data_IF_969306129139
#
_entry.id   IF_969306129139
#
_cell.length_a   1.000
_cell.length_b   1.000
_cell.length_c   1.000
_cell.angle_alpha   90.00
_cell.angle_beta   90.00
_cell.angle_gamma   90.00
#
_symmetry.space_group_name_H-M   'P 1'
#
loop_
_entity.id
_entity.type
_entity.pdbx_description
1 polymer ?
#
# COMPACT_ATOMS: atom_id res chain seq x y z
N UNK A 1 -4.42 6.60 5.64
CA UNK A 1 -4.44 7.27 4.01
C UNK A 1 -5.05 6.81 3.21
N UNK A 2 -5.24 5.59 2.80
CA UNK A 2 -6.13 4.83 2.34
C UNK A 2 -7.87 5.03 2.32
N UNK A 3 -8.30 5.49 3.24
CA UNK A 3 -9.70 5.85 3.52
C UNK A 3 -10.11 7.15 2.91
N UNK A 4 -9.19 8.20 2.63
CA UNK A 4 -9.01 9.41 1.63
C UNK A 4 -8.90 8.76 0.48
N UNK A 5 -8.27 8.62 -0.01
CA UNK A 5 -7.69 8.17 -1.36
C UNK A 5 -9.06 7.40 -1.70
N UNK A 6 -10.26 6.73 -1.15
CA UNK A 6 -11.33 6.05 -1.37
C UNK A 6 -12.29 7.01 -1.13
N UNK A 7 -12.16 8.45 -0.10
CA UNK A 7 -12.80 9.42 -0.34
C UNK A 7 -13.22 10.31 -1.11
N UNK A 8 -11.72 10.20 -2.08
CA UNK A 8 -11.13 10.86 -3.76
C UNK A 8 -11.66 10.84 -4.91
N UNK A 9 -12.13 9.34 -4.53
CA UNK A 9 -12.78 8.67 -5.69
C UNK A 9 -11.71 7.63 -6.47
N UNK A 10 -11.07 6.85 -5.65
CA UNK A 10 -10.38 5.82 -6.08
C UNK A 10 -11.03 4.44 -6.08
N UNK A 11 -11.13 4.01 -7.06
CA UNK A 11 -11.71 2.51 -7.48
C UNK A 11 -11.51 1.51 -6.35
N UNK A 12 -10.21 1.51 -6.24
CA UNK A 12 -9.74 0.50 -4.84
C UNK A 12 -8.30 0.82 -4.12
N UNK A 13 -8.01 0.43 -2.96
CA UNK A 13 -6.73 0.71 -2.28
C UNK A 13 -6.45 -0.39 -1.45
N UNK A 14 -5.19 -0.52 -1.96
CA UNK A 14 -4.56 -1.84 -1.02
C UNK A 14 -3.14 -1.29 -0.79
N UNK A 15 -3.00 -1.49 0.55
CA UNK A 15 -1.62 -0.90 1.52
C UNK A 15 -1.01 -1.97 2.00
N UNK A 16 0.40 -2.03 1.96
CA UNK A 16 1.49 -3.20 2.36
C UNK A 16 2.05 -2.63 3.72
N UNK A 17 2.02 -3.10 4.58
CA UNK A 17 2.64 -3.04 6.34
C UNK A 17 3.21 -4.15 6.54
N UNK A 18 4.50 -4.44 7.27
CA UNK A 18 4.37 -5.69 7.65
C UNK A 18 4.05 -5.35 9.81
N UNK A 19 3.86 -4.67 9.74
CA UNK A 19 3.39 -3.97 11.23
C UNK A 19 2.11 -4.48 11.71
N UNK A 20 2.32 -5.78 12.51
CA UNK A 20 0.48 -6.12 12.78
C UNK A 20 0.32 -5.18 13.65
N UNK A 21 0.51 -3.96 14.36
CA UNK A 21 -0.19 -3.47 15.10
C UNK A 21 -1.05 -1.97 14.72
N UNK A 22 -0.34 -1.79 12.95
CA UNK A 22 -0.91 -1.09 11.88
C UNK A 22 -2.13 -2.04 10.94
N UNK A 23 -2.27 -3.08 11.04
CA UNK A 23 -2.85 -4.33 10.50
C UNK A 23 -4.38 -4.26 11.53
N UNK A 24 -3.61 -4.28 12.65
CA UNK A 24 -5.04 -4.17 13.79
C UNK A 24 -5.51 -2.80 13.55
N UNK A 25 -5.24 -1.78 13.88
CA UNK A 25 -5.72 -0.26 13.59
C UNK A 25 -6.64 -0.51 12.42
N UNK A 26 -5.91 -0.70 11.29
CA UNK A 26 -6.96 -0.67 10.23
C UNK A 26 -8.15 -1.63 10.50
N UNK A 27 -7.81 -2.98 10.75
CA UNK A 27 -9.09 -3.37 11.05
C UNK A 27 -10.08 -2.91 11.92
N UNK A 28 -9.65 -2.51 13.11
CA UNK A 28 -10.40 -1.81 13.98
C UNK A 28 -11.41 -0.64 13.16
N UNK A 29 -10.87 0.13 12.11
CA UNK A 29 -11.64 1.20 11.52
C UNK A 29 -12.58 0.62 10.47
N UNK A 30 -11.99 -0.54 10.01
CA UNK A 30 -12.78 -0.94 8.75
C UNK A 30 -14.13 -1.76 9.19
N UNK A 31 -14.03 -2.28 10.25
CA UNK A 31 -15.31 -2.85 11.22
C UNK A 31 -16.56 -1.54 11.02
N UNK A 32 -16.13 -0.50 11.24
CA UNK A 32 -16.98 0.33 11.64
C UNK A 32 -17.19 1.13 10.42
N UNK A 33 -16.52 1.26 9.24
CA UNK A 33 -16.96 1.86 7.90
C UNK A 33 -17.28 0.99 6.79
N UNK A 34 -16.86 -0.40 7.17
CA UNK A 34 -17.85 -1.75 6.28
C UNK A 34 -17.54 -1.11 5.06
N UNK A 35 -16.06 -0.99 4.46
CA UNK A 35 -15.96 -0.41 3.20
C UNK A 35 -14.78 -1.94 1.87
N UNK A 36 -15.53 -2.25 1.23
CA UNK A 36 -14.73 -3.46 0.92
C UNK A 36 -13.98 -3.08 0.10
N UNK A 37 -13.84 -1.36 -0.53
CA UNK A 37 -12.45 -1.72 -1.81
C UNK A 37 -11.10 -0.99 -0.81
N UNK A 38 -11.07 -1.33 0.17
CA UNK A 38 -9.94 -0.97 0.93
C UNK A 38 -9.40 -2.01 1.59
N UNK A 39 -8.00 -2.45 1.67
CA UNK A 39 -7.21 -3.88 1.66
C UNK A 39 -6.07 -3.23 2.66
N UNK A 40 -5.82 -3.91 3.92
CA UNK A 40 -4.46 -3.40 4.05
C UNK A 40 -3.93 -5.11 4.75
N UNK A 41 -2.42 -4.99 4.03
CA UNK A 41 -1.77 -6.88 4.06
C UNK A 41 -0.54 -6.80 4.61
N UNK A 42 -0.63 -7.37 5.58
CA UNK A 42 0.57 -7.27 6.55
C UNK A 42 1.83 -8.13 6.51
N UNK A 43 2.11 -7.74 5.03
CA UNK A 43 3.42 -8.13 4.34
C UNK A 43 3.98 -7.03 4.27
N UNK A 44 5.73 -7.18 4.05
CA UNK A 44 6.70 -6.28 3.05
C UNK A 44 6.63 -5.90 2.05
N UNK A 45 6.37 -4.78 1.28
CA UNK A 45 7.14 -4.52 0.10
C UNK A 45 7.51 -5.07 -0.77
N UNK A 46 8.43 -5.62 -0.39
CA UNK A 46 9.14 -6.85 -0.94
C UNK A 46 9.12 -7.78 -1.28
N UNK A 47 7.88 -8.50 -0.70
CA UNK A 47 6.77 -9.58 -1.22
C UNK A 47 5.94 -10.04 -2.40
N UNK A 48 6.18 -8.27 -2.70
CA UNK A 48 5.64 -8.13 -4.04
C UNK A 48 5.98 -9.15 -4.80
N UNK A 49 5.34 -9.83 -5.99
CA UNK A 49 5.90 -10.39 -7.12
C UNK A 49 6.24 -9.00 -7.87
N UNK A 50 6.97 -9.68 -8.61
CA UNK A 50 8.00 -8.66 -10.20
C UNK A 50 6.91 -8.65 -10.96
N UNK A 51 7.25 -6.72 -11.68
CA UNK A 51 6.50 -6.51 -12.98
C UNK A 51 4.60 -7.19 -12.62
N UNK A 52 4.37 -6.40 -11.40
CA UNK A 52 2.96 -6.70 -11.36
C UNK A 52 2.61 -5.68 -11.68
N UNK A 53 2.48 -4.66 -12.66
CA UNK A 53 2.15 -3.70 -13.12
C UNK A 53 0.42 -3.76 -12.88
N UNK A 54 -0.17 -3.37 -11.99
CA UNK A 54 -1.07 -4.11 -11.56
C UNK A 54 -1.84 -2.32 -10.80
N UNK A 55 -1.31 -1.37 -10.97
CA UNK A 55 -1.80 0.11 -10.12
C UNK A 55 -2.22 1.46 -11.04
N UNK A 56 -2.83 2.01 -10.90
CA UNK A 56 -3.14 3.22 -11.80
C UNK A 56 -2.17 4.30 -10.96
N UNK A 57 -1.87 4.46 -9.78
CA UNK A 57 -1.17 5.08 -9.21
C UNK A 57 -0.54 4.67 -7.63
N UNK A 58 0.60 4.51 -7.25
CA UNK A 58 1.65 3.86 -6.14
C UNK A 58 2.10 5.25 -5.70
N UNK A 59 1.71 4.96 -4.37
CA UNK A 59 2.69 6.04 -3.00
C UNK A 59 3.28 5.30 -1.93
N UNK A 60 4.49 6.34 -1.99
CA UNK A 60 5.74 5.84 -1.06
C UNK A 60 6.16 6.98 -0.41
N UNK A 61 5.54 6.76 1.13
CA UNK A 61 5.37 8.14 1.96
C UNK A 61 6.24 7.92 3.29
N UNK A 62 7.00 8.22 3.40
CA UNK A 62 7.88 7.96 4.85
C UNK A 62 9.03 6.92 4.62
N UNK A 63 9.10 6.31 3.36
CA UNK A 63 9.64 5.01 3.30
C UNK A 63 11.36 5.06 2.74
N UNK A 64 11.38 5.86 1.41
CA UNK A 64 12.48 6.51 0.73
C UNK A 64 14.13 6.32 1.84
N UNK A 65 14.12 7.18 2.62
CA UNK A 65 15.33 7.53 3.48
C UNK A 65 14.95 6.20 4.54
N UNK A 66 14.88 5.06 4.35
CA UNK A 66 15.02 4.31 5.35
C UNK A 66 15.71 2.99 4.27
N UNK A 67 15.77 3.31 2.98
CA UNK A 67 15.96 2.15 2.11
C UNK A 67 17.36 1.95 1.99
N UNK A 68 18.36 0.95 2.23
CA UNK A 68 19.69 0.59 2.02
C UNK A 68 19.92 1.30 0.37
N UNK A 69 19.10 0.62 -0.52
CA UNK A 69 19.15 1.29 -1.81
C UNK A 69 17.97 1.81 -2.53
N UNK A 70 18.08 3.08 -2.63
CA UNK A 70 16.99 4.13 -2.95
C UNK A 70 16.63 4.06 -4.52
N UNK A 71 17.97 3.42 -5.10
CA UNK A 71 17.25 3.28 -6.79
C UNK A 71 16.46 2.14 -7.09
N UNK A 72 16.94 1.15 -6.38
CA UNK A 72 16.09 -0.58 -6.66
C UNK A 72 14.95 0.13 -5.85
N UNK A 73 14.68 1.02 -4.52
CA UNK A 73 13.48 0.81 -4.31
C UNK A 73 12.43 1.56 -5.79
N UNK A 74 12.88 2.64 -6.26
CA UNK A 74 12.17 3.44 -7.08
C UNK A 74 11.94 2.76 -8.57
N UNK A 75 12.65 1.78 -8.40
CA UNK A 75 12.85 0.84 -9.86
C UNK A 75 11.12 -0.53 -9.90
N UNK A 76 11.53 -0.85 -8.16
CA UNK A 76 10.47 -1.77 -7.63
C UNK A 76 9.13 -1.02 -7.75
N UNK A 77 9.06 0.20 -7.35
CA UNK A 77 7.74 1.05 -6.91
C UNK A 77 7.27 1.15 -9.08
N UNK A 78 8.13 1.47 -9.72
CA UNK A 78 7.46 1.54 -11.51
C UNK A 78 7.52 0.51 -11.54
N UNK A 79 7.93 -0.87 -11.51
CA UNK A 79 7.33 -2.07 -11.66
C UNK A 79 6.10 -2.67 -11.58
N UNK A 80 5.47 -1.57 -9.78
CA UNK A 80 4.07 -1.74 -10.00
C UNK A 80 2.58 -1.13 -10.72
N UNK A 81 3.69 -0.10 -11.41
CA UNK A 81 2.79 1.10 -12.43
C UNK A 81 2.14 0.04 -13.55
N UNK A 82 1.06 0.42 -13.95
CA UNK A 82 0.79 0.21 -15.52
C UNK A 82 1.51 1.49 -16.58
#
# INVERSE_FOLDING_TARGET
YMWRMLGAGADSVIGVDPNWLFFCQFQAVQRYLSEPNAWHLPFPFEDLPANLEGFDTVFSMGVFYHRRSPIEHLLALKDCLV
#
